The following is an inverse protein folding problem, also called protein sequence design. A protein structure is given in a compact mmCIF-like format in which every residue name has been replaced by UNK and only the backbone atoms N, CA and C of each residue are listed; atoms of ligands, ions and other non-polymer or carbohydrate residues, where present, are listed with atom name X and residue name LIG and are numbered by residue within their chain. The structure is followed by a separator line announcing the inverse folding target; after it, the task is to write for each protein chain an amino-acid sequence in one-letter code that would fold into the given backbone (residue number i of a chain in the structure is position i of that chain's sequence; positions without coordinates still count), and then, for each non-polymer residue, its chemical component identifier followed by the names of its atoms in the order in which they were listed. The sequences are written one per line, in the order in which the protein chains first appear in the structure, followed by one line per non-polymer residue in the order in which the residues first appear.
data_IF_922790013472
#
_entry.id   IF_922790013472
#
_cell.length_a   1.000
_cell.length_b   1.000
_cell.length_c   1.000
_cell.angle_alpha   90.00
_cell.angle_beta   90.00
_cell.angle_gamma   90.00
#
_symmetry.space_group_name_H-M   'P 1'
#
loop_
_entity.id
_entity.type
_entity.pdbx_description
1 polymer ?
#
# COMPACT_ATOMS: atom_id res chain seq x y z
N UNK A 1 42.77 -7.09 -88.77
CA UNK A 1 41.36 -6.74 -87.88
C UNK A 1 40.04 -6.60 -88.99
N UNK A 2 39.73 -7.22 -89.52
CA UNK A 2 38.68 -7.31 -90.73
C UNK A 2 37.56 -6.24 -89.75
N UNK A 3 37.64 -4.98 -91.15
CA UNK A 3 35.98 -4.50 -90.78
C UNK A 3 34.72 -4.95 -90.61
N UNK A 4 34.12 -5.16 -89.65
CA UNK A 4 32.80 -5.74 -89.42
C UNK A 4 32.20 -4.45 -90.55
N UNK A 5 31.01 -5.04 -91.26
CA UNK A 5 29.49 -4.07 -91.92
C UNK A 5 29.05 -3.29 -90.92
N UNK A 6 28.70 -2.12 -91.33
CA UNK A 6 27.65 -1.17 -90.31
C UNK A 6 27.06 -2.03 -89.70
N UNK A 7 25.76 -2.53 -90.78
CA UNK A 7 24.67 -3.37 -90.29
C UNK A 7 24.98 -4.31 -88.82
N UNK A 8 26.17 -5.06 -89.03
CA UNK A 8 26.48 -5.96 -87.80
C UNK A 8 26.81 -5.36 -86.47
N UNK A 9 27.63 -4.22 -86.52
CA UNK A 9 27.60 -3.02 -85.22
C UNK A 9 26.84 -2.99 -84.68
N UNK A 10 25.04 -2.51 -85.42
CA UNK A 10 24.02 -1.97 -84.90
C UNK A 10 23.45 -3.38 -84.43
N UNK A 11 23.19 -4.46 -84.98
CA UNK A 11 22.96 -5.92 -84.25
C UNK A 11 23.41 -5.82 -83.32
N UNK A 12 24.99 -5.94 -83.07
CA UNK A 12 25.66 -6.42 -81.98
C UNK A 12 24.89 -5.36 -80.75
N UNK A 13 24.86 -3.69 -81.04
CA UNK A 13 24.40 -3.01 -79.58
C UNK A 13 23.34 -3.18 -79.34
N UNK A 14 22.20 -3.71 -80.49
CA UNK A 14 20.74 -3.91 -80.02
C UNK A 14 20.79 -5.33 -79.07
N UNK A 15 21.40 -6.09 -79.10
CA UNK A 15 21.68 -7.61 -78.71
C UNK A 15 22.20 -7.03 -77.06
N UNK A 16 23.36 -6.26 -76.80
CA UNK A 16 24.08 -5.82 -76.16
C UNK A 16 22.87 -4.80 -75.27
N UNK A 17 22.18 -3.82 -75.51
CA UNK A 17 20.92 -3.80 -74.92
C UNK A 17 19.95 -4.32 -74.49
N UNK A 18 19.57 -5.09 -75.43
CA UNK A 18 18.61 -6.34 -74.88
C UNK A 18 19.10 -7.68 -73.32
N UNK A 19 20.00 -7.40 -73.41
CA UNK A 19 20.78 -8.26 -72.37
C UNK A 19 21.13 -6.75 -71.07
N UNK A 20 21.63 -5.96 -71.29
CA UNK A 20 21.37 -5.06 -70.30
C UNK A 20 20.20 -4.97 -69.80
N UNK A 21 19.01 -4.77 -69.98
CA UNK A 21 17.38 -4.83 -69.93
C UNK A 21 17.06 -6.15 -69.01
N UNK A 22 17.21 -7.17 -69.81
CA UNK A 22 17.31 -8.45 -69.12
C UNK A 22 17.61 -8.90 -67.72
N UNK A 23 19.13 -8.54 -67.78
CA UNK A 23 19.70 -8.46 -66.96
C UNK A 23 19.30 -7.32 -65.71
N UNK A 24 18.90 -6.40 -66.12
CA UNK A 24 18.26 -5.43 -65.00
C UNK A 24 17.05 -6.05 -64.48
N UNK A 25 16.24 -6.21 -65.29
CA UNK A 25 14.47 -6.35 -65.13
C UNK A 25 14.96 -8.22 -63.92
N UNK A 26 15.81 -9.08 -64.40
CA UNK A 26 16.12 -10.41 -63.68
C UNK A 26 16.65 -9.76 -62.25
N UNK A 27 17.60 -9.70 -62.48
CA UNK A 27 18.52 -8.74 -60.94
C UNK A 27 17.31 -8.32 -60.10
N UNK A 28 15.88 -7.34 -60.07
CA UNK A 28 15.22 -6.35 -59.90
C UNK A 28 14.26 -7.68 -59.17
N UNK A 29 13.93 -8.56 -60.08
CA UNK A 29 12.94 -9.81 -59.73
C UNK A 29 13.79 -10.52 -58.71
N UNK A 30 14.59 -11.13 -59.29
CA UNK A 30 15.28 -11.88 -58.26
C UNK A 30 15.97 -11.13 -56.68
N UNK A 31 16.25 -9.85 -56.27
CA UNK A 31 16.21 -9.22 -55.22
C UNK A 31 14.47 -9.08 -54.84
N UNK A 32 13.79 -8.70 -55.38
CA UNK A 32 12.40 -8.47 -54.63
C UNK A 32 11.72 -10.19 -54.45
N UNK A 33 12.09 -11.01 -55.03
CA UNK A 33 11.65 -12.25 -54.55
C UNK A 33 12.46 -12.76 -52.99
N UNK A 34 13.57 -12.33 -53.27
CA UNK A 34 14.87 -12.58 -52.00
C UNK A 34 14.31 -11.78 -50.68
N UNK A 35 13.89 -10.13 -51.01
CA UNK A 35 13.73 -9.55 -49.61
C UNK A 35 12.02 -9.93 -49.43
N UNK A 36 11.37 -10.25 -50.13
CA UNK A 36 10.33 -11.05 -49.77
C UNK A 36 10.02 -12.18 -49.30
N UNK A 37 11.06 -13.12 -49.11
CA UNK A 37 11.30 -14.13 -48.67
C UNK A 37 11.52 -13.96 -47.01
N UNK A 38 13.10 -13.33 -47.28
CA UNK A 38 13.74 -12.97 -45.81
C UNK A 38 13.02 -12.07 -44.76
N UNK A 39 12.36 -10.67 -45.34
CA UNK A 39 11.24 -10.33 -44.76
C UNK A 39 10.42 -10.16 -44.70
N UNK A 40 8.98 -10.38 -45.13
CA UNK A 40 8.06 -10.64 -45.42
C UNK A 40 7.41 -11.73 -44.81
N UNK A 41 7.45 -12.42 -43.88
CA UNK A 41 7.56 -13.08 -42.57
C UNK A 41 7.89 -12.27 -41.52
N UNK A 42 7.59 -11.21 -41.49
CA UNK A 42 7.45 -10.76 -39.59
C UNK A 42 6.88 -12.23 -38.40
N UNK A 43 7.56 -11.97 -37.26
CA UNK A 43 7.12 -13.15 -36.29
C UNK A 43 6.11 -12.61 -36.17
N UNK A 44 4.95 -13.20 -35.78
CA UNK A 44 3.52 -12.97 -34.90
C UNK A 44 4.04 -12.14 -33.51
N UNK A 45 3.25 -11.11 -33.34
CA UNK A 45 3.40 -10.48 -32.08
C UNK A 45 3.90 -10.92 -30.96
N UNK A 46 4.51 -11.34 -30.02
CA UNK A 46 4.67 -11.85 -29.02
C UNK A 46 3.53 -11.02 -28.04
N UNK A 47 2.86 -11.71 -27.53
CA UNK A 47 1.52 -11.59 -26.40
C UNK A 47 2.17 -12.26 -24.80
N UNK A 48 2.26 -11.47 -23.92
CA UNK A 48 2.22 -11.48 -22.74
C UNK A 48 1.15 -12.19 -21.89
N UNK A 49 1.01 -13.64 -21.75
CA UNK A 49 -0.03 -14.25 -21.32
C UNK A 49 -0.22 -14.53 -19.38
N UNK A 50 -1.26 -14.46 -19.03
CA UNK A 50 -1.34 -14.21 -17.91
C UNK A 50 -2.62 -15.51 -16.91
N UNK A 51 -2.22 -16.36 -16.34
CA UNK A 51 -3.10 -17.30 -16.47
C UNK A 51 -4.05 -16.72 -14.98
N UNK A 52 -5.11 -16.61 -14.72
CA UNK A 52 -6.40 -16.02 -14.53
C UNK A 52 -6.27 -16.94 -12.75
N UNK A 53 -5.91 -16.07 -11.85
CA UNK A 53 -6.22 -16.96 -10.41
C UNK A 53 -7.36 -16.49 -9.58
N UNK A 54 -7.52 -17.43 -8.68
CA UNK A 54 -9.11 -16.64 -7.57
C UNK A 54 -7.42 -15.28 -6.71
N UNK A 55 -8.62 -14.62 -6.24
CA UNK A 55 -7.92 -13.88 -5.40
C UNK A 55 -8.47 -13.34 -4.68
N UNK A 56 -8.70 -12.82 -3.43
CA UNK A 56 -9.68 -12.16 -2.35
C UNK A 56 -9.66 -10.50 -2.56
N UNK A 57 -10.97 -10.20 -2.99
CA UNK A 57 -11.20 -8.60 -2.61
C UNK A 57 -11.84 -8.35 -1.54
N UNK A 58 -11.63 -7.22 -1.00
CA UNK A 58 -12.28 -6.55 -0.01
C UNK A 58 -12.93 -5.09 -0.32
N UNK A 59 -14.29 -5.22 -0.13
CA UNK A 59 -14.08 -3.49 -0.15
C UNK A 59 -13.52 -2.85 1.27
N UNK A 60 -13.27 -1.13 1.13
CA UNK A 60 -12.34 -0.82 2.12
C UNK A 60 -13.01 0.47 2.30
N UNK A 61 -13.08 1.07 3.79
CA UNK A 61 -13.92 2.23 4.74
C UNK A 61 -12.66 2.74 4.78
N UNK A 62 -11.84 4.15 4.35
CA UNK A 62 -11.07 4.45 4.80
C UNK A 62 -11.53 5.62 5.86
N UNK A 63 -10.54 6.00 6.92
CA UNK A 63 -10.99 6.79 8.53
C UNK A 63 -9.49 7.43 8.82
N UNK A 64 -9.75 8.15 9.98
CA UNK A 64 -8.07 8.38 10.51
C UNK A 64 -9.03 7.83 11.93
N UNK A 65 -7.36 8.02 12.87
CA UNK A 65 -7.84 8.04 14.41
C UNK A 65 -6.44 8.66 15.30
N UNK A 66 -6.72 9.70 16.26
CA UNK A 66 -5.33 8.95 17.13
C UNK A 66 -5.50 8.02 18.10
N UNK A 67 -3.98 7.51 17.68
CA UNK A 67 -3.30 6.25 18.38
C UNK A 67 -3.68 6.42 19.70
N UNK A 68 -4.22 5.68 20.96
CA UNK A 68 -4.45 5.53 22.16
C UNK A 68 -4.24 4.27 22.70
N UNK A 69 -3.54 4.43 23.96
CA UNK A 69 -2.80 3.71 24.86
C UNK A 69 -4.39 2.74 25.52
N UNK A 70 -4.10 0.93 25.23
CA UNK A 70 -4.47 0.44 26.13
C UNK A 70 -5.10 0.63 27.20
N UNK A 71 -3.82 1.08 28.33
CA UNK A 71 -3.98 0.93 29.63
C UNK A 71 -2.96 2.31 29.78
N UNK A 72 -3.99 3.42 30.89
CA UNK A 72 -3.15 4.72 31.28
C UNK A 72 -3.47 4.83 32.33
N UNK A 73 -1.74 4.87 33.35
CA UNK A 73 -2.16 5.35 34.50
C UNK A 73 -1.51 6.75 34.95
N UNK A 74 -1.20 7.87 35.20
CA UNK A 74 -1.02 9.23 35.59
C UNK A 74 -0.99 8.92 37.29
N UNK A 75 0.38 9.30 37.35
CA UNK A 75 1.20 9.73 38.39
C UNK A 75 1.53 11.35 38.69
N UNK A 76 0.69 12.02 39.80
CA UNK A 76 1.40 13.01 40.33
C UNK A 76 2.31 13.38 41.33
N UNK A 77 3.93 13.56 40.97
CA UNK A 77 4.91 13.31 41.85
C UNK A 77 5.22 14.97 41.69
N UNK A 78 5.61 15.42 42.90
CA UNK A 78 6.54 16.07 43.64
C UNK A 78 7.95 16.31 43.22
N UNK A 79 8.44 17.06 42.72
CA UNK A 79 10.02 16.81 42.12
C UNK A 79 10.68 16.93 43.60
N UNK A 80 10.22 17.82 44.84
CA UNK A 80 11.28 17.87 45.87
C UNK A 80 10.97 16.78 46.69
N UNK A 81 10.11 15.72 46.45
CA UNK A 81 10.25 14.67 47.41
C UNK A 81 10.95 13.32 46.47
N UNK A 82 10.99 13.57 44.96
CA UNK A 82 11.96 12.36 44.39
C UNK A 82 13.19 12.31 45.04
N UNK A 83 13.97 10.91 45.21
CA UNK A 83 15.03 10.60 46.03
C UNK A 83 15.86 10.18 44.61
N UNK A 84 15.55 10.02 43.61
CA UNK A 84 16.10 9.19 42.67
C UNK A 84 15.47 9.85 41.36
N UNK A 85 15.99 10.34 39.96
CA UNK A 85 15.43 11.24 38.83
C UNK A 85 14.65 9.63 37.94
N UNK A 86 13.96 9.97 37.62
CA UNK A 86 12.78 8.94 36.77
C UNK A 86 13.36 8.46 35.58
N UNK A 87 13.29 7.11 35.46
CA UNK A 87 13.93 6.46 34.01
C UNK A 87 13.10 6.15 33.36
N UNK A 88 12.92 6.98 32.25
CA UNK A 88 11.77 7.08 31.25
C UNK A 88 12.24 5.77 30.35
N UNK A 89 11.55 4.66 30.69
CA UNK A 89 11.82 3.27 30.37
C UNK A 89 10.50 2.22 30.18
N UNK A 90 10.90 0.86 29.00
CA UNK A 90 9.49 0.22 29.36
C UNK A 90 10.29 -0.37 30.98
N UNK A 91 8.91 -0.59 31.73
CA UNK A 91 8.67 -1.63 32.80
C UNK A 91 7.90 -2.87 33.23
N UNK A 92 8.12 -3.62 34.01
CA UNK A 92 7.63 -5.21 34.28
C UNK A 92 5.99 -4.23 35.35
N UNK A 93 4.83 -4.93 35.54
CA UNK A 93 3.94 -4.78 36.79
C UNK A 93 4.68 -5.11 37.56
N UNK A 94 5.18 -4.26 38.89
CA UNK A 94 5.45 -4.11 39.84
C UNK A 94 7.09 -3.80 39.95
N UNK A 95 7.07 -3.10 39.13
CA UNK A 95 8.53 -2.37 38.74
C UNK A 95 8.54 -1.01 39.38
N UNK A 96 9.59 -0.61 40.08
CA UNK A 96 9.73 0.67 40.82
C UNK A 96 9.49 1.89 39.78
N UNK A 97 8.76 2.76 39.75
CA UNK A 97 8.45 3.70 38.85
C UNK A 97 9.25 5.20 39.42
N UNK A 98 9.29 5.53 40.65
CA UNK A 98 9.56 6.66 41.72
C UNK A 98 10.21 6.15 42.98
N UNK A 99 10.47 6.91 43.28
CA UNK A 99 10.97 6.58 44.93
C UNK A 99 11.04 8.26 45.71
N UNK A 100 10.05 8.26 46.69
CA UNK A 100 9.83 9.29 47.01
C UNK A 100 10.16 9.24 48.60
N UNK A 101 10.29 10.05 49.06
CA UNK A 101 10.65 10.24 51.02
C UNK A 101 9.74 9.28 51.43
N UNK A 102 8.68 9.27 50.91
CA UNK A 102 7.53 8.70 51.79
C UNK A 102 6.85 7.59 51.43
N UNK A 103 7.16 6.97 50.36
CA UNK A 103 6.23 6.21 49.98
C UNK A 103 7.43 5.68 48.57
N UNK A 104 7.27 4.33 47.90
CA UNK A 104 7.67 3.97 46.48
C UNK A 104 6.57 4.06 45.70
N UNK A 105 6.19 4.54 44.49
CA UNK A 105 5.48 4.47 43.60
C UNK A 105 6.36 2.87 42.84
N UNK A 106 4.92 1.98 42.18
CA UNK A 106 5.12 0.88 41.90
C UNK A 106 4.32 0.69 40.62
N UNK A 107 4.08 -0.11 39.17
CA UNK A 107 3.91 -0.28 38.36
C UNK A 107 2.62 -1.27 38.14
N UNK A 108 1.07 -0.78 38.31
CA UNK A 108 0.22 -1.39 38.39
C UNK A 108 0.26 -2.84 37.34
N UNK A 109 0.43 -2.31 35.90
CA UNK A 109 0.77 -3.15 34.92
C UNK A 109 2.28 -2.90 34.03
N UNK A 110 2.72 -3.57 33.42
CA UNK A 110 3.74 -3.49 32.49
C UNK A 110 3.35 -2.42 31.58
N UNK A 111 4.55 -1.61 31.28
CA UNK A 111 4.33 -0.40 30.05
C UNK A 111 5.26 0.57 30.02
N UNK A 112 5.52 1.34 29.23
CA UNK A 112 6.09 2.12 29.28
C UNK A 112 6.22 3.28 30.09
N UNK A 113 7.34 3.92 30.66
CA UNK A 113 7.03 5.26 31.52
C UNK A 113 7.30 6.63 30.67
N UNK A 114 6.59 7.76 30.80
CA UNK A 114 6.73 8.46 30.01
C UNK A 114 6.24 9.96 30.92
N UNK A 115 6.09 11.26 30.49
CA UNK A 115 5.83 12.30 31.21
C UNK A 115 4.37 12.84 30.49
N UNK A 116 3.74 13.53 31.49
CA UNK A 116 3.12 14.06 30.18
C UNK A 116 2.87 15.90 30.53
N UNK A 117 3.13 16.93 29.91
CA UNK A 117 3.14 18.41 29.95
C UNK A 117 1.68 18.68 30.12
N UNK A 118 1.98 19.24 31.21
CA UNK A 118 0.90 20.06 31.69
C UNK A 118 1.43 21.25 32.01
N UNK A 119 0.68 22.38 31.80
CA UNK A 119 1.11 23.62 31.97
C UNK A 119 1.43 23.88 33.74
N UNK A 120 2.95 24.69 33.96
CA UNK A 120 2.94 24.83 35.45
C UNK A 120 2.17 25.36 36.31
N UNK A 121 1.27 26.34 35.61
CA UNK A 121 0.20 27.19 36.40
C UNK A 121 -0.51 26.35 36.69
N UNK A 122 -1.14 25.46 36.08
CA UNK A 122 -2.08 24.49 36.61
C UNK A 122 -1.52 23.26 37.64
N UNK A 123 -0.22 22.99 37.39
CA UNK A 123 0.23 22.03 38.78
C UNK A 123 1.23 22.40 39.43
N UNK A 124 1.60 23.86 39.33
CA UNK A 124 2.97 24.26 40.05
C UNK A 124 3.96 23.89 39.39
N UNK A 125 5.19 24.55 39.90
CA UNK A 125 6.88 24.80 39.54
C UNK A 125 7.34 23.20 39.51
N UNK A 126 7.08 22.36 41.18
CA UNK A 126 7.22 21.79 41.88
C UNK A 126 7.00 20.31 41.31
N UNK A 127 5.94 20.21 40.88
CA UNK A 127 5.16 19.06 40.24
C UNK A 127 4.83 18.72 39.15
N UNK A 128 4.86 17.45 38.85
CA UNK A 128 5.26 16.33 37.78
C UNK A 128 4.13 15.59 37.28
N UNK A 129 4.09 15.01 36.30
CA UNK A 129 2.97 14.22 35.80
C UNK A 129 3.39 13.08 35.38
N UNK A 130 3.59 11.68 35.65
CA UNK A 130 4.29 10.34 34.94
C UNK A 130 3.78 9.70 34.33
N UNK A 131 3.16 9.29 33.70
CA UNK A 131 2.23 8.39 32.91
C UNK A 131 2.78 7.31 32.78
N UNK A 132 2.34 6.17 32.81
CA UNK A 132 2.28 4.75 32.50
C UNK A 132 1.33 4.12 31.69
N UNK A 133 1.98 3.70 30.64
CA UNK A 133 1.27 3.74 29.13
C UNK A 133 1.59 2.22 29.01
N UNK A 134 0.37 1.09 28.16
CA UNK A 134 0.69 -0.15 27.47
C UNK A 134 0.03 0.66 26.37
N UNK A 135 1.08 0.08 25.28
CA UNK A 135 0.93 0.62 24.18
C UNK A 135 1.38 -1.02 23.07
N UNK A 136 1.32 -1.70 23.89
CA UNK A 136 1.46 -3.01 22.88
C UNK A 136 0.45 -3.37 22.35
N UNK A 137 -1.03 -2.76 22.53
CA UNK A 137 -2.09 -3.12 21.84
C UNK A 137 -2.53 -1.16 21.97
N UNK A 138 -2.65 -0.95 20.66
CA UNK A 138 -2.96 0.13 20.39
C UNK A 138 -4.79 0.24 20.16
N UNK A 139 -5.78 1.41 20.80
CA UNK A 139 -6.90 1.84 21.25
C UNK A 139 -7.06 2.84 19.52
N UNK A 140 -8.06 3.12 19.37
CA UNK A 140 -8.43 3.47 17.83
C UNK A 140 -10.09 3.88 17.63
N UNK A 141 -10.00 4.92 18.28
CA UNK A 141 -11.94 5.74 17.86
C UNK A 141 -12.19 6.14 16.45
N UNK A 142 -12.98 5.37 15.57
CA UNK A 142 -12.94 5.63 14.54
C UNK A 142 -14.31 6.16 14.19
N UNK A 143 -14.61 7.27 13.26
CA UNK A 143 -16.18 7.41 13.29
C UNK A 143 -16.49 7.45 11.64
N UNK A 144 -16.98 6.02 12.01
CA UNK A 144 -17.99 5.73 10.71
C UNK A 144 -19.21 6.69 10.08
N UNK A 145 -19.01 6.67 9.24
CA UNK A 145 -20.59 6.99 8.20
C UNK A 145 -21.42 6.52 8.28
N UNK A 146 -22.55 6.70 9.12
CA UNK A 146 -24.06 5.99 8.84
C UNK A 146 -24.23 4.95 7.55
N UNK A 147 -24.04 5.34 6.57
CA UNK A 147 -24.26 4.35 5.44
C UNK A 147 -24.06 3.36 5.30
N UNK A 148 -22.37 2.56 5.93
CA UNK A 148 -22.01 1.59 6.58
C UNK A 148 -22.83 1.14 7.72
N UNK A 149 -23.78 1.19 8.37
CA UNK A 149 -24.18 0.89 9.70
C UNK A 149 -24.42 -0.69 9.31
N UNK A 150 -25.09 -1.03 8.38
CA UNK A 150 -25.10 -2.75 7.96
C UNK A 150 -24.10 -3.63 8.02
N UNK A 151 -22.84 -2.94 7.27
CA UNK A 151 -21.75 -3.83 6.99
C UNK A 151 -20.84 -3.10 8.82
N UNK A 152 -20.88 -2.47 9.24
CA UNK A 152 -20.47 -1.89 10.62
C UNK A 152 -20.32 -3.38 12.06
N UNK A 153 -19.35 -4.52 12.50
CA UNK A 153 -19.50 -5.34 13.50
C UNK A 153 -18.29 -5.95 13.66
N UNK A 154 -18.00 -6.12 14.88
CA UNK A 154 -17.33 -6.33 15.65
C UNK A 154 -16.80 -7.83 15.17
N UNK A 155 -14.72 -7.76 14.99
CA UNK A 155 -13.99 -8.46 14.48
C UNK A 155 -13.99 -8.05 12.77
N UNK A 156 -14.76 -6.80 12.21
CA UNK A 156 -14.20 -6.71 10.98
C UNK A 156 -12.47 -6.17 10.76
N UNK A 157 -11.99 -6.41 10.09
CA UNK A 157 -10.53 -6.69 9.93
C UNK A 157 -10.00 -5.11 9.62
N UNK A 158 -9.16 -4.66 10.62
CA UNK A 158 -8.39 -3.16 9.85
C UNK A 158 -7.26 -3.13 9.97
N UNK A 159 -6.95 -2.61 8.68
CA UNK A 159 -5.22 -2.43 8.27
C UNK A 159 -5.04 -1.00 9.14
N UNK A 160 -3.97 -0.58 9.55
CA UNK A 160 -3.78 0.85 10.09
C UNK A 160 -2.04 0.92 9.43
N UNK A 161 -2.30 2.47 8.70
CA UNK A 161 -0.98 2.71 8.35
C UNK A 161 -0.43 3.69 9.12
N UNK A 162 1.19 4.07 9.64
CA UNK A 162 1.95 4.99 10.24
C UNK A 162 2.87 5.98 10.04
N UNK A 163 2.20 7.00 9.38
CA UNK A 163 3.35 7.68 8.75
C UNK A 163 4.83 8.25 8.97
N UNK A 164 5.04 7.54 10.06
CA UNK A 164 6.50 7.45 10.18
C UNK A 164 7.04 6.22 9.79
N UNK A 165 6.07 5.29 9.51
CA UNK A 165 6.67 4.06 9.02
C UNK A 165 6.19 3.44 7.47
N UNK A 166 6.26 4.46 6.52
CA UNK A 166 5.65 4.44 5.47
C UNK A 166 5.28 3.16 4.47
N UNK A 167 5.98 1.94 4.73
CA UNK A 167 5.93 1.00 4.20
C UNK A 167 4.94 -0.59 4.98
N UNK A 168 4.92 -0.10 6.27
CA UNK A 168 4.42 -0.85 7.30
C UNK A 168 2.97 -1.05 7.63
N UNK A 169 2.33 -2.23 7.48
CA UNK A 169 0.51 -1.78 7.69
C UNK A 169 0.70 -2.86 8.92
N UNK A 170 -0.02 -2.42 10.34
CA UNK A 170 -0.54 -2.75 11.34
C UNK A 170 -2.40 -3.16 11.49
N UNK A 171 -1.61 -4.34 11.42
CA UNK A 171 -3.07 -5.06 11.91
C UNK A 171 -4.26 -4.86 13.32
N UNK A 172 -5.06 -4.37 12.55
CA UNK A 172 -6.15 -4.99 14.06
C UNK A 172 -7.76 -5.30 13.94
N UNK A 173 -8.59 -5.17 14.74
CA UNK A 173 -9.85 -5.44 14.08
C UNK A 173 -10.56 -4.77 15.01
N UNK A 174 -12.22 -4.15 14.91
CA UNK A 174 -13.10 -3.76 15.36
C UNK A 174 -13.13 -4.71 16.56
N UNK A 175 -13.00 -3.95 17.41
CA UNK A 175 -13.74 -4.76 19.01
C UNK A 175 -14.88 -4.08 19.38
N UNK A 176 -15.27 -2.84 19.57
CA UNK A 176 -16.79 -2.38 19.69
C UNK A 176 -17.62 -1.31 18.63
N UNK A 177 -18.47 -1.06 18.77
CA UNK A 177 -19.26 -0.17 17.73
C UNK A 177 -20.75 0.67 19.13
N UNK A 178 -20.37 1.94 18.66
CA UNK A 178 -21.66 2.03 19.32
C UNK A 178 -23.33 1.32 18.75
N UNK A 179 -24.12 1.79 19.75
CA UNK A 179 -25.51 1.23 19.04
C UNK A 179 -26.52 2.19 18.59
N UNK A 180 -25.47 3.75 18.63
CA UNK A 180 -26.75 4.61 18.25
C UNK A 180 -25.82 5.43 17.36
N UNK A 181 -26.41 6.30 16.23
CA UNK A 181 -25.45 7.20 15.03
C UNK A 181 -25.98 8.86 15.89
N UNK A 182 -24.51 9.02 15.90
CA UNK A 182 -24.59 10.66 16.52
C UNK A 182 -24.79 11.46 15.10
N UNK A 183 -26.38 12.02 15.56
CA UNK A 183 -27.03 13.14 14.64
C UNK A 183 -26.60 14.02 13.99
N UNK A 184 -25.09 15.01 14.59
CA UNK A 184 -24.26 16.02 14.42
C UNK A 184 -23.24 15.35 13.15
N UNK A 185 -22.64 14.38 13.47
CA UNK A 185 -21.70 14.32 12.84
C UNK A 185 -22.10 13.12 11.43
N UNK A 186 -23.20 12.70 11.71
CA UNK A 186 -23.82 11.60 10.67
C UNK A 186 -22.96 9.97 10.71
N UNK A 187 -21.85 9.83 11.62
CA UNK A 187 -21.30 8.65 11.93
C UNK A 187 -21.68 8.17 13.50
N UNK A 188 -20.90 6.64 12.94
CA UNK A 188 -20.99 5.85 13.78
C UNK A 188 -19.87 5.70 14.73
N UNK A 189 -19.90 5.49 15.49
CA UNK A 189 -18.16 5.53 17.06
C UNK A 189 -18.33 4.11 17.14
N UNK A 190 -16.98 3.50 16.69
CA UNK A 190 -16.52 2.37 16.19
C UNK A 190 -15.04 2.42 16.97
N UNK A 191 -14.63 1.28 17.99
CA UNK A 191 -13.42 1.37 18.78
C UNK A 191 -12.53 0.04 17.90
N UNK A 192 -11.54 0.12 17.04
CA UNK A 192 -10.45 -0.86 16.84
C UNK A 192 -9.37 -1.05 17.89
N UNK A 193 -9.02 -2.20 17.68
CA UNK A 193 -7.21 -2.59 18.57
C UNK A 193 -6.25 -3.01 17.56
N UNK A 194 -5.28 -2.45 17.51
CA UNK A 194 -4.19 -2.20 16.53
C UNK A 194 -3.44 -3.42 17.85
N UNK A 195 -2.72 -4.24 16.86
CA UNK A 195 -1.71 -4.47 17.55
C UNK A 195 -0.01 -3.89 17.04
N UNK A 196 0.86 -3.64 18.30
CA UNK A 196 1.78 -2.77 18.34
C UNK A 196 2.60 -3.24 19.13
N UNK A 197 2.96 -5.02 18.68
CA UNK A 197 4.09 -5.52 19.26
C UNK A 197 5.60 -4.48 19.47
N UNK A 198 5.85 -4.00 18.78
CA UNK A 198 7.26 -3.37 18.29
C UNK A 198 7.14 -2.29 19.01
N UNK A 199 6.25 -1.79 19.41
CA UNK A 199 5.96 -0.49 20.13
C UNK A 199 6.07 0.53 19.48
N UNK A 200 6.29 0.80 17.87
CA UNK A 200 7.01 1.76 17.25
C UNK A 200 5.56 2.93 17.38
N UNK A 201 4.26 2.20 17.16
CA UNK A 201 3.18 3.80 17.25
C UNK A 201 3.25 4.26 18.37
N UNK A 202 3.27 5.17 18.67
CA UNK A 202 3.27 6.43 20.04
C UNK A 202 1.93 6.44 20.10
N UNK A 203 1.60 6.40 21.53
CA UNK A 203 0.65 7.33 21.60
C UNK A 203 -0.01 8.54 21.63
N UNK A 204 -1.32 9.20 21.01
CA UNK A 204 -0.80 10.44 20.35
C UNK A 204 -0.87 10.49 18.90
N UNK A 205 -0.32 9.39 17.94
CA UNK A 205 -0.22 9.29 16.94
C UNK A 205 -1.05 9.59 16.08
N UNK A 206 -1.38 9.84 14.93
CA UNK A 206 -2.54 9.94 13.81
C UNK A 206 -2.17 8.59 12.92
N UNK A 207 -2.87 7.72 12.89
CA UNK A 207 -3.17 6.58 11.94
C UNK A 207 -4.25 6.96 10.89
N UNK A 208 -3.90 6.51 9.73
CA UNK A 208 -5.27 6.15 8.52
C UNK A 208 -5.20 5.09 9.04
N UNK A 209 -6.46 4.33 8.39
CA UNK A 209 -7.43 3.39 9.10
C UNK A 209 -7.99 2.98 7.64
N UNK A 210 -7.96 1.34 7.32
CA UNK A 210 -8.48 1.17 6.42
C UNK A 210 -9.44 -0.10 6.39
N UNK A 211 -10.48 -0.13 6.77
CA UNK A 211 -11.44 -0.95 7.47
C UNK A 211 -11.85 -2.32 6.13
N UNK A 212 -11.63 -3.12 6.35
CA UNK A 212 -12.03 -4.17 5.47
C UNK A 212 -13.53 -4.97 5.46
N UNK A 213 -14.01 -5.13 4.57
CA UNK A 213 -15.61 -5.72 4.80
C UNK A 213 -15.78 -5.68 3.12
N UNK A 214 -16.82 -6.96 3.21
CA UNK A 214 -17.61 -7.28 1.73
C UNK A 214 -16.49 -8.55 1.27
N UNK A 215 -15.53 -9.38 1.78
CA UNK A 215 -14.89 -10.32 1.06
C UNK A 215 -15.25 -11.21 0.32
N UNK A 216 -14.85 -10.91 -0.78
CA UNK A 216 -15.14 -12.22 -1.70
C UNK A 216 -13.77 -12.89 -2.58
N UNK A 217 -13.88 -13.96 -2.97
CA UNK A 217 -13.14 -14.66 -3.92
C UNK A 217 -13.73 -14.62 -5.25
N UNK A 218 -12.37 -13.70 -6.01
CA UNK A 218 -13.00 -13.63 -7.59
C UNK A 218 -12.00 -13.71 -8.65
N UNK A 219 -12.60 -14.42 -9.16
CA UNK A 219 -11.21 -14.44 -10.76
C UNK A 219 -10.81 -13.36 -10.86
N UNK A 220 -9.35 -12.86 -10.69
CA UNK A 220 -8.50 -12.01 -10.44
C UNK A 220 -7.72 -11.91 -12.54
N UNK A 221 -7.03 -10.86 -13.03
CA UNK A 221 -6.84 -10.62 -13.78
C UNK A 221 -6.03 -9.10 -13.85
N UNK A 222 -5.09 -8.66 -15.04
CA UNK A 222 -4.15 -7.76 -14.24
C UNK A 222 -4.76 -6.45 -15.48
N UNK A 223 -4.92 -5.42 -15.18
CA UNK A 223 -5.37 -4.24 -15.58
C UNK A 223 -5.36 -3.94 -17.04
N UNK A 224 -3.91 -4.09 -17.13
CA UNK A 224 -3.08 -4.36 -18.57
C UNK A 224 -3.71 -5.60 -19.45
N UNK A 225 -4.41 -6.42 -18.83
CA UNK A 225 -5.20 -7.18 -19.68
C UNK A 225 -6.62 -6.71 -20.34
N UNK A 226 -7.39 -5.49 -20.00
CA UNK A 226 -8.43 -5.12 -20.16
C UNK A 226 -8.17 -4.42 -21.54
N UNK A 227 -8.96 -4.49 -22.24
CA UNK A 227 -9.21 -3.88 -23.57
C UNK A 227 -10.44 -3.21 -23.45
N UNK A 228 -10.25 -1.73 -23.80
CA UNK A 228 -11.28 -0.71 -23.74
C UNK A 228 -11.60 -0.39 -24.83
N UNK A 229 -12.92 -0.48 -25.40
CA UNK A 229 -13.42 -0.41 -26.75
C UNK A 229 -15.47 0.30 -26.71
N UNK A 230 -14.98 1.51 -26.84
CA UNK A 230 -16.12 2.31 -26.47
C UNK A 230 -16.91 2.30 -24.84
N UNK A 231 -17.77 2.01 -25.18
CA UNK A 231 -17.93 1.18 -23.38
C UNK A 231 -18.01 -0.33 -23.03
N UNK A 232 -17.49 -0.92 -23.77
CA UNK A 232 -17.31 -2.10 -23.33
C UNK A 232 -16.12 -2.35 -23.16
N UNK A 233 -15.97 -3.35 -22.11
CA UNK A 233 -14.22 -4.15 -21.86
C UNK A 233 -14.38 -5.42 -22.44
N UNK A 234 -13.09 -6.24 -22.55
CA UNK A 234 -12.91 -7.34 -22.77
C UNK A 234 -11.76 -7.56 -22.40
N UNK A 235 -11.52 -8.97 -22.26
CA UNK A 235 -10.54 -9.84 -22.20
C UNK A 235 -10.30 -10.86 -23.24
N UNK A 236 -8.86 -11.04 -23.57
CA UNK A 236 -8.65 -12.23 -24.93
C UNK A 236 -8.17 -13.28 -24.20
N UNK A 237 -9.36 -14.79 -24.65
CA UNK A 237 -9.27 -15.73 -23.63
C UNK A 237 -8.36 -16.77 -24.98
N UNK A 238 -6.91 -17.24 -24.64
CA UNK A 238 -6.34 -18.00 -25.30
C UNK A 238 -6.98 -19.59 -25.46
N UNK A 239 -7.10 -19.77 -26.52
CA UNK A 239 -7.73 -21.42 -26.13
C UNK A 239 -6.31 -22.17 -26.87
N UNK A 240 -6.11 -23.26 -26.32
CA UNK A 240 -5.54 -24.38 -26.89
C UNK A 240 -5.82 -25.05 -28.46
#
# INVERSE_FOLDING_TARGET
WKKMKRSTKVTIGIIIFFIIIATVIGGRTAMGVYFKKKFGKRPPPGVVVQIVSEKKFNKTIESYCTALSSKTTSFKIKKSELLEPIKFKAIKKGGIIAKLQNKTITAPFSGTIGTRGISSSILGTDSMIVTLDDSKKILCDLQIPEVFAAVLKKGLRVNAKFLAYKNKLYEGTIISHASRVDAQTRSILARAQINNKDLEILPGSLLDIELLYDEKEALSIADTSIIFEDEKKFVYKISE
#
